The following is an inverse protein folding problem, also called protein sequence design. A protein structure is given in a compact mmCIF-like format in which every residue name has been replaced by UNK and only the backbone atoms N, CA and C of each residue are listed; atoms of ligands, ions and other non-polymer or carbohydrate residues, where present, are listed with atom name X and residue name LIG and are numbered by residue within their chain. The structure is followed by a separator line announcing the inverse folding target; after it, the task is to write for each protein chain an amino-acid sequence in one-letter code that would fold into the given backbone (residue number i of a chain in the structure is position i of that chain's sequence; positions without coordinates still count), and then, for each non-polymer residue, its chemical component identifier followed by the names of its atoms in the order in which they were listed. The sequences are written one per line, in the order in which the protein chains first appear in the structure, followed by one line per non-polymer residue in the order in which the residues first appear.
data_IF_584064538688
#
_entry.id   IF_584064538688
#
_cell.length_a   1.000
_cell.length_b   1.000
_cell.length_c   1.000
_cell.angle_alpha   90.00
_cell.angle_beta   90.00
_cell.angle_gamma   90.00
#
_symmetry.space_group_name_H-M   'P 1'
#
loop_
_entity.id
_entity.type
_entity.pdbx_description
1 polymer ?
#
# COMPACT_ATOMS: atom_id res chain seq x y z
N UNK A 1 8.82 2.34 -15.13
CA UNK A 1 9.89 1.31 -14.53
C UNK A 1 9.90 1.62 -12.83
N UNK A 2 8.75 1.14 -12.48
CA UNK A 2 8.59 1.65 -10.84
C UNK A 2 8.85 0.53 -9.87
N UNK A 3 9.17 -0.54 -10.24
CA UNK A 3 9.49 -1.91 -9.55
C UNK A 3 10.77 -2.30 -9.06
N UNK A 4 11.85 -0.58 -8.51
CA UNK A 4 12.81 -0.69 -8.13
C UNK A 4 12.72 0.62 -6.66
N UNK A 5 11.61 0.63 -6.14
CA UNK A 5 11.42 1.77 -5.35
C UNK A 5 11.55 1.85 -3.74
N UNK A 6 10.98 0.07 -3.48
CA UNK A 6 11.17 -0.40 -2.27
C UNK A 6 12.20 -1.68 -2.33
N UNK A 7 13.16 -1.26 -1.54
CA UNK A 7 14.57 -2.42 -1.29
C UNK A 7 13.85 -2.98 0.05
N UNK A 8 14.25 -4.25 0.48
CA UNK A 8 14.04 -5.25 0.83
C UNK A 8 15.15 -4.82 2.34
N UNK A 9 14.45 -3.97 3.36
CA UNK A 9 15.36 -3.65 4.77
C UNK A 9 16.55 -5.25 4.64
N UNK A 10 17.60 -4.55 4.82
CA UNK A 10 18.28 -5.88 5.31
C UNK A 10 18.59 -6.16 7.11
N UNK A 11 18.42 -7.64 7.73
CA UNK A 11 17.97 -7.92 8.93
C UNK A 11 18.87 -7.12 9.76
N UNK A 12 19.51 -6.28 9.85
CA UNK A 12 20.49 -5.78 10.77
C UNK A 12 21.12 -4.87 10.28
N UNK A 13 20.07 -3.39 11.12
CA UNK A 13 20.83 -2.25 10.78
C UNK A 13 21.87 -2.07 11.70
N UNK A 14 22.52 -2.25 11.22
CA UNK A 14 23.51 -1.30 12.57
C UNK A 14 24.06 0.02 12.41
N UNK A 15 23.11 0.55 12.96
CA UNK A 15 23.65 2.36 12.85
C UNK A 15 23.54 2.68 14.21
N UNK A 16 24.44 3.80 14.02
CA UNK A 16 25.01 4.44 15.36
C UNK A 16 24.21 5.41 16.27
N UNK A 17 23.47 5.35 17.42
CA UNK A 17 22.79 5.85 18.08
C UNK A 17 22.04 6.89 17.61
N UNK A 18 22.27 7.82 16.65
CA UNK A 18 21.49 9.06 16.26
C UNK A 18 20.81 8.90 15.24
N UNK A 19 20.33 7.99 14.59
CA UNK A 19 19.45 7.80 13.54
C UNK A 19 18.21 7.05 13.67
N UNK A 20 17.27 7.92 13.77
CA UNK A 20 15.65 7.28 14.17
C UNK A 20 15.16 6.72 12.61
N UNK A 21 14.91 5.57 12.98
CA UNK A 21 14.35 4.83 12.59
C UNK A 21 12.78 4.44 12.05
N UNK A 22 12.01 5.05 11.44
CA UNK A 22 10.76 5.18 11.20
C UNK A 22 9.99 3.84 10.96
N UNK A 23 9.15 3.01 11.13
CA UNK A 23 8.53 1.90 10.31
C UNK A 23 7.25 2.23 10.86
N UNK A 24 6.42 2.38 9.72
CA UNK A 24 5.10 2.66 9.17
C UNK A 24 3.86 1.73 8.63
N UNK A 25 3.09 1.54 9.98
CA UNK A 25 1.85 0.54 9.46
C UNK A 25 1.14 0.74 7.68
N UNK A 26 1.78 -0.18 7.18
CA UNK A 26 1.72 0.05 5.49
C UNK A 26 -0.12 0.08 5.54
N UNK A 27 -0.96 -0.98 6.39
CA UNK A 27 -2.28 -1.52 6.26
C UNK A 27 -3.22 0.48 7.35
N UNK A 28 -2.59 0.98 7.82
CA UNK A 28 -3.37 2.40 8.39
C UNK A 28 -2.48 3.33 6.68
N UNK A 29 -1.43 3.30 6.58
CA UNK A 29 -1.19 4.21 5.97
C UNK A 29 -2.28 4.64 4.20
N UNK A 30 -2.17 3.20 3.90
CA UNK A 30 -3.26 3.30 2.62
C UNK A 30 -4.58 3.33 2.79
N UNK A 31 -5.20 3.71 3.87
CA UNK A 31 -6.52 4.40 4.36
C UNK A 31 -6.28 6.09 4.61
N UNK A 32 -5.20 6.08 4.88
CA UNK A 32 -4.76 8.11 5.58
C UNK A 32 -4.70 8.92 4.13
N UNK A 33 -3.83 8.24 3.40
CA UNK A 33 -3.63 9.35 2.60
C UNK A 33 -4.79 9.18 1.21
N UNK A 34 -5.61 10.42 0.94
CA UNK A 34 -6.48 10.79 0.42
C UNK A 34 -6.29 10.42 -1.44
N UNK A 35 -7.40 9.88 -2.04
CA UNK A 35 -6.83 9.85 -3.50
C UNK A 35 -7.50 10.83 -4.62
N UNK A 36 -6.84 11.87 -5.17
CA UNK A 36 -7.73 12.89 -6.27
C UNK A 36 -8.06 11.78 -6.89
N UNK A 37 -9.58 12.60 -7.31
CA UNK A 37 -10.12 12.17 -8.23
C UNK A 37 -10.07 12.01 -9.91
N UNK A 38 -9.84 10.87 -10.21
CA UNK A 38 -9.32 10.61 -11.67
C UNK A 38 -7.68 10.82 -12.35
N UNK A 39 -7.08 10.40 -11.01
CA UNK A 39 -5.43 10.22 -11.35
C UNK A 39 -5.40 8.58 -11.70
N UNK A 40 -4.26 8.65 -12.35
CA UNK A 40 -3.72 7.11 -12.73
C UNK A 40 -3.07 6.55 -11.21
N UNK A 41 -3.25 5.18 -11.28
CA UNK A 41 -2.34 4.58 -10.51
C UNK A 41 -1.25 5.19 -10.14
N UNK A 42 -0.05 5.44 -11.40
CA UNK A 42 1.35 5.71 -10.56
C UNK A 42 1.55 7.49 -10.01
N UNK A 43 0.35 8.30 -10.42
CA UNK A 43 0.05 9.57 -9.50
C UNK A 43 -0.17 8.99 -8.14
N UNK A 44 -1.34 8.22 -8.02
CA UNK A 44 -1.42 7.58 -6.21
C UNK A 44 -0.53 7.26 -5.96
N UNK A 45 0.25 6.67 -6.39
CA UNK A 45 2.16 6.05 -5.83
C UNK A 45 2.55 7.11 -5.85
N UNK A 46 2.82 8.47 -6.67
CA UNK A 46 3.30 9.74 -6.29
C UNK A 46 2.92 10.24 -5.27
N UNK A 47 1.83 10.09 -4.90
CA UNK A 47 1.04 11.22 -3.92
C UNK A 47 1.21 10.43 -2.45
N UNK A 48 1.54 8.90 -2.49
CA UNK A 48 2.02 8.01 -1.28
C UNK A 48 3.27 8.38 -0.79
N UNK A 49 4.21 8.77 -1.72
CA UNK A 49 5.92 8.70 -1.90
C UNK A 49 5.78 10.40 -1.50
N UNK A 50 5.06 11.33 -1.76
CA UNK A 50 5.40 12.24 -1.46
C UNK A 50 4.72 12.82 0.40
N UNK A 51 3.76 11.84 0.34
CA UNK A 51 3.49 11.80 1.98
C UNK A 51 4.32 11.48 2.89
N UNK A 52 4.83 10.42 2.76
CA UNK A 52 5.85 9.70 3.23
C UNK A 52 6.83 10.98 3.94
N UNK A 53 7.33 11.29 2.85
CA UNK A 53 8.50 11.93 2.06
C UNK A 53 8.18 13.50 2.89
N UNK A 54 7.48 14.31 3.33
CA UNK A 54 6.71 14.97 3.83
C UNK A 54 6.75 15.05 5.34
N UNK A 55 6.26 13.87 5.73
CA UNK A 55 5.63 13.58 6.99
C UNK A 55 7.10 13.23 8.22
N UNK A 56 7.89 11.59 7.25
CA UNK A 56 8.43 11.09 8.21
C UNK A 56 10.09 11.12 7.43
N UNK A 57 10.43 12.09 5.98
CA UNK A 57 11.90 12.08 5.85
C UNK A 57 11.60 10.69 5.10
N UNK A 58 13.18 10.65 4.59
CA UNK A 58 13.64 9.73 3.43
C UNK A 58 14.01 8.07 4.12
N UNK A 59 14.60 7.71 5.34
CA UNK A 59 14.72 7.08 6.04
C UNK A 59 13.66 6.55 6.74
N UNK A 60 12.28 5.67 5.98
CA UNK A 60 11.22 5.06 6.56
C UNK A 60 11.37 3.70 5.65
N UNK A 61 10.45 2.70 6.34
CA UNK A 61 10.03 1.48 6.23
C UNK A 61 8.56 1.61 6.54
N UNK A 62 8.16 1.19 5.48
CA UNK A 62 6.42 0.96 5.55
C UNK A 62 6.20 -0.73 5.66
N UNK A 63 5.29 -1.61 6.35
CA UNK A 63 5.29 -2.74 6.12
C UNK A 63 4.16 -2.84 6.68
N UNK A 64 3.75 -3.74 5.11
CA UNK A 64 1.76 -4.53 5.23
C UNK A 64 1.97 -5.57 5.76
N UNK A 65 0.76 -5.60 6.66
CA UNK A 65 1.05 -7.29 7.28
C UNK A 65 0.18 -8.17 6.13
N UNK A 66 1.05 -8.35 5.10
CA UNK A 66 0.81 -10.07 4.62
C UNK A 66 0.28 -10.74 5.32
N UNK A 67 -1.21 -11.46 5.92
CA UNK A 67 -1.24 -12.70 6.12
C UNK A 67 -1.16 -13.82 5.62
N UNK A 68 -0.60 -14.80 5.28
CA UNK A 68 -0.65 -15.97 4.24
C UNK A 68 -2.27 -16.30 3.81
N UNK A 69 -2.67 -16.23 2.71
CA UNK A 69 -3.97 -16.65 2.48
C UNK A 69 -4.32 -18.12 3.00
N UNK A 70 -3.70 -19.00 3.08
CA UNK A 70 -3.93 -20.64 3.34
C UNK A 70 -4.26 -20.36 4.77
N UNK A 71 -4.40 -19.26 5.92
CA UNK A 71 -5.53 -19.71 7.02
C UNK A 71 -6.58 -19.15 6.40
N UNK A 72 -7.60 -20.16 6.78
CA UNK A 72 -9.08 -19.89 6.79
C UNK A 72 -9.19 -19.56 7.62
N UNK A 73 -9.34 -18.00 8.03
CA UNK A 73 -9.66 -17.32 8.61
C UNK A 73 -10.97 -16.27 8.38
N UNK A 74 -11.71 -16.68 9.09
CA UNK A 74 -13.05 -16.31 9.16
C UNK A 74 -13.63 -14.89 8.50
N UNK A 75 -12.36 -14.07 9.22
CA UNK A 75 -12.46 -12.49 8.99
C UNK A 75 -12.28 -12.20 7.56
N UNK A 76 -11.18 -13.21 6.48
CA UNK A 76 -10.99 -12.81 5.27
C UNK A 76 -12.16 -13.56 4.30
N UNK A 77 -13.06 -14.44 5.18
CA UNK A 77 -14.18 -15.02 4.09
C UNK A 77 -15.13 -13.98 4.40
N UNK A 78 -15.46 -13.72 5.24
CA UNK A 78 -16.49 -12.67 5.90
C UNK A 78 -16.09 -11.01 5.12
N UNK A 79 -14.83 -10.62 5.18
CA UNK A 79 -14.76 -9.20 4.29
C UNK A 79 -14.94 -9.73 2.42
N UNK A 80 -14.85 -10.42 2.12
CA UNK A 80 -14.74 -11.03 0.81
C UNK A 80 -16.17 -10.84 0.57
N UNK A 81 -16.94 -11.90 1.45
CA UNK A 81 -18.40 -11.34 1.71
C UNK A 81 -19.20 -10.65 1.52
N UNK A 82 -18.69 -8.92 1.64
CA UNK A 82 -19.27 -7.74 2.51
C UNK A 82 -18.62 -6.92 1.39
N UNK A 83 -17.04 -7.11 0.61
CA UNK A 83 -16.59 -6.93 -0.72
C UNK A 83 -17.61 -6.51 -1.83
N UNK A 84 -18.28 -5.61 -1.97
CA UNK A 84 -19.62 -5.15 -3.15
C UNK A 84 -18.50 -4.76 -4.15
N UNK A 85 -16.99 -4.40 -4.34
CA UNK A 85 -16.38 -3.55 -5.47
C UNK A 85 -15.86 -4.81 -6.13
N UNK A 86 -16.10 -4.83 -7.31
CA UNK A 86 -15.33 -5.25 -8.73
C UNK A 86 -13.86 -5.48 -8.73
N UNK A 87 -13.23 -6.52 -9.12
CA UNK A 87 -11.82 -6.14 -9.31
C UNK A 87 -11.60 -5.49 -10.84
N UNK A 88 -10.49 -4.82 -10.46
CA UNK A 88 -10.08 -4.05 -11.44
C UNK A 88 -8.35 -4.40 -11.99
N UNK A 89 -8.37 -4.66 -13.27
CA UNK A 89 -7.08 -4.61 -13.84
C UNK A 89 -6.41 -3.42 -14.39
N UNK A 90 -5.60 -3.28 -13.97
CA UNK A 90 -4.84 -1.95 -13.76
C UNK A 90 -3.10 -2.14 -13.93
N UNK A 91 -2.81 -0.81 -14.66
CA UNK A 91 -1.11 -0.90 -14.58
C UNK A 91 -1.52 0.84 -13.86
N UNK A 92 -0.26 1.15 -14.28
CA UNK A 92 0.69 2.79 -13.98
C UNK A 92 -0.07 3.85 -14.86
N UNK A 93 -0.12 3.64 -15.76
CA UNK A 93 -0.77 4.50 -16.81
C UNK A 93 -2.44 4.88 -16.53
N UNK A 94 -3.45 3.59 -15.71
CA UNK A 94 -4.84 3.57 -15.48
C UNK A 94 -5.36 4.26 -15.16
N UNK A 95 -6.37 5.23 -15.27
CA UNK A 95 -6.96 5.77 -14.47
C UNK A 95 -7.82 4.95 -13.45
N UNK A 96 -7.88 5.94 -11.85
CA UNK A 96 -8.64 5.33 -11.19
C UNK A 96 -9.89 6.04 -10.84
N UNK A 97 -11.25 5.12 -11.20
CA UNK A 97 -12.32 5.75 -11.04
C UNK A 97 -13.27 5.74 -9.78
N UNK A 98 -13.12 4.61 -9.34
CA UNK A 98 -13.28 4.47 -8.49
C UNK A 98 -13.12 4.88 -7.19
N UNK A 99 -13.90 5.47 -6.04
CA UNK A 99 -13.47 5.92 -4.79
C UNK A 99 -12.21 5.16 -3.89
N UNK A 100 -11.46 5.46 -3.76
CA UNK A 100 -10.13 4.73 -2.52
C UNK A 100 -11.00 3.85 -1.62
N UNK A 101 -12.24 3.92 -0.76
CA UNK A 101 -12.70 3.27 0.17
C UNK A 101 -13.11 2.23 -0.71
N UNK A 102 -14.36 2.34 -2.19
CA UNK A 102 -14.91 1.04 -2.69
C UNK A 102 -13.73 0.50 -3.31
N UNK A 103 -12.34 0.66 -3.61
CA UNK A 103 -11.44 0.37 -4.59
C UNK A 103 -11.02 -0.55 -3.75
N UNK A 104 -10.43 -0.04 -2.60
CA UNK A 104 -9.52 -1.17 -1.50
C UNK A 104 -10.62 -2.08 -0.10
N UNK A 105 -11.96 -2.30 -0.34
CA UNK A 105 -12.37 -2.79 -0.10
C UNK A 105 -12.68 -4.24 -0.96
N UNK A 106 -12.06 -3.87 -2.11
CA UNK A 106 -12.04 -5.21 -2.72
C UNK A 106 -10.59 -6.01 -2.24
N UNK A 107 -10.70 -7.08 -2.09
CA UNK A 107 -9.06 -8.03 -1.52
C UNK A 107 -8.03 -8.64 -2.90
N UNK A 108 -8.79 -8.61 -4.08
CA UNK A 108 -7.77 -8.38 -5.24
C UNK A 108 -6.92 -7.06 -5.24
N UNK A 109 -7.87 -6.00 -5.44
CA UNK A 109 -7.45 -4.88 -5.72
C UNK A 109 -6.58 -4.31 -4.80
N UNK A 110 -6.68 -4.90 -3.16
CA UNK A 110 -6.12 -4.21 -2.14
C UNK A 110 -4.15 -5.20 -2.22
N UNK A 111 -4.46 -6.40 -2.60
CA UNK A 111 -3.16 -7.13 -2.62
C UNK A 111 -2.68 -6.88 -3.79
N UNK A 112 -3.28 -6.42 -5.06
CA UNK A 112 -2.20 -5.86 -6.37
C UNK A 112 -1.82 -4.63 -5.82
N UNK A 113 -2.64 -3.53 -5.42
CA UNK A 113 -1.99 -2.33 -4.95
C UNK A 113 -0.76 -3.00 -4.33
N UNK A 114 -0.69 -3.68 -3.07
CA UNK A 114 0.32 -3.95 -1.79
C UNK A 114 1.51 -4.38 -2.57
N UNK A 115 1.22 -5.34 -3.96
CA UNK A 115 2.00 -6.01 -4.12
C UNK A 115 3.19 -5.32 -5.42
N UNK A 116 2.27 -4.10 -5.98
CA UNK A 116 2.83 -3.43 -6.70
C UNK A 116 3.96 -2.09 -5.46
N UNK A 117 4.11 -2.09 -4.55
CA UNK A 117 4.35 -1.18 -3.46
C UNK A 117 5.36 -1.83 -2.41
N UNK A 118 5.58 -2.92 -2.60
CA UNK A 118 6.45 -4.31 -2.34
C UNK A 118 7.83 -4.26 -3.01
#
# INVERSE_FOLDING_TARGET
MFYNIFDTVPEQLVGNSDNLYFVLDGGSLIHHVVWPKQETFGDVCTTYMSYINRHYGDEVTVVFDGYPESSVNTKVIERQKQSTSREIIFNESTVLFDPQTQFLSNLANKEFFISQTR
#
